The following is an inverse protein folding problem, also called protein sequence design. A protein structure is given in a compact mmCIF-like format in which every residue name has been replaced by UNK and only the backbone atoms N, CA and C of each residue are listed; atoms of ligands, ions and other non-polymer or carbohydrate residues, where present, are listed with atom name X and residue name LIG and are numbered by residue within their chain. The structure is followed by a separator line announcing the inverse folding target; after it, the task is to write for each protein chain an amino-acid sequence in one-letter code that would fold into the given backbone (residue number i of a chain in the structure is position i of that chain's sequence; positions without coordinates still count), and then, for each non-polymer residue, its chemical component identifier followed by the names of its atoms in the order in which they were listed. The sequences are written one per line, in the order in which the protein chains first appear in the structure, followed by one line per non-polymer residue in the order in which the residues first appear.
data_IF_634976264642
#
_entry.id   IF_634976264642
#
_cell.length_a   1.000
_cell.length_b   1.000
_cell.length_c   1.000
_cell.angle_alpha   90.00
_cell.angle_beta   90.00
_cell.angle_gamma   90.00
#
_symmetry.space_group_name_H-M   'P 1'
#
loop_
_entity.id
_entity.type
_entity.pdbx_description
1 polymer ?
#
# COMPACT_ATOMS: atom_id res chain seq x y z
N UNK A 1 29.17 43.60 -34.56
CA UNK A 1 28.21 42.80 -34.97
C UNK A 1 28.69 41.57 -34.55
N UNK A 2 27.38 40.83 -33.88
CA UNK A 2 27.56 39.49 -33.22
C UNK A 2 28.74 39.65 -32.49
N UNK A 3 27.94 39.27 -30.86
CA UNK A 3 26.79 38.61 -30.19
C UNK A 3 26.80 37.33 -29.64
N UNK A 4 27.17 36.77 -28.66
CA UNK A 4 26.81 35.69 -28.18
C UNK A 4 26.54 35.61 -27.12
N UNK A 5 25.11 35.41 -26.58
CA UNK A 5 24.94 35.65 -24.67
C UNK A 5 25.12 34.41 -23.80
N UNK A 6 25.40 34.85 -22.53
CA UNK A 6 25.52 34.41 -21.40
C UNK A 6 24.21 33.48 -20.94
N UNK A 7 24.42 31.93 -20.78
CA UNK A 7 24.13 31.06 -20.23
C UNK A 7 24.58 30.69 -19.42
N UNK A 8 24.07 30.98 -18.00
CA UNK A 8 24.35 30.25 -16.90
C UNK A 8 23.45 29.34 -16.50
N UNK A 9 23.61 28.26 -17.24
CA UNK A 9 23.07 26.77 -16.68
C UNK A 9 23.58 26.10 -15.02
N UNK A 10 22.97 26.53 -13.98
CA UNK A 10 23.11 26.07 -12.78
C UNK A 10 22.15 24.34 -12.91
N UNK A 11 23.37 23.87 -12.77
CA UNK A 11 22.58 22.42 -12.84
C UNK A 11 21.89 22.02 -11.24
N UNK A 12 20.99 21.68 -11.03
CA UNK A 12 20.37 21.39 -10.33
C UNK A 12 20.28 20.07 -9.94
N UNK A 13 21.08 19.82 -8.73
CA UNK A 13 21.34 18.58 -8.32
C UNK A 13 19.91 17.57 -7.84
N UNK A 14 19.00 17.27 -8.62
CA UNK A 14 18.01 16.32 -8.31
C UNK A 14 18.48 15.25 -7.87
N UNK A 15 17.96 15.28 -6.77
CA UNK A 15 18.39 13.88 -5.97
C UNK A 15 17.39 13.73 -5.89
N UNK A 16 17.01 11.97 -7.27
CA UNK A 16 16.23 11.47 -6.82
C UNK A 16 16.42 10.47 -5.95
N UNK A 17 15.91 10.59 -4.49
CA UNK A 17 15.52 9.90 -3.55
C UNK A 17 14.63 8.50 -4.26
N UNK A 18 15.19 7.49 -3.93
CA UNK A 18 14.77 5.86 -4.55
C UNK A 18 13.76 6.12 -3.65
N UNK A 19 12.46 5.85 -4.48
CA UNK A 19 11.04 5.67 -3.83
C UNK A 19 11.49 4.40 -3.17
N UNK A 20 11.17 4.17 -1.81
CA UNK A 20 11.41 3.45 -1.22
C UNK A 20 9.82 2.64 -1.47
N UNK A 21 10.22 1.42 -1.68
CA UNK A 21 9.50 0.40 -2.39
C UNK A 21 8.30 -0.49 -1.07
N UNK A 22 7.51 0.64 -0.40
CA UNK A 22 6.75 0.46 0.89
C UNK A 22 6.41 -0.56 0.21
N UNK A 23 6.70 -2.30 1.11
CA UNK A 23 6.41 -3.72 0.54
C UNK A 23 7.59 -4.20 -0.44
N UNK A 24 8.35 -4.25 0.39
CA UNK A 24 9.00 -5.11 0.00
C UNK A 24 9.73 -6.46 1.08
N UNK A 25 8.99 -6.31 2.46
CA UNK A 25 8.94 -7.19 3.18
C UNK A 25 8.11 -8.35 3.89
N UNK A 26 8.31 -9.36 4.43
CA UNK A 26 7.47 -9.89 5.21
C UNK A 26 6.01 -10.11 4.62
N UNK A 27 5.03 -11.08 4.83
CA UNK A 27 3.73 -10.79 4.60
C UNK A 27 3.35 -10.64 6.07
N UNK A 28 2.48 -9.63 6.27
CA UNK A 28 1.74 -9.52 7.60
C UNK A 28 1.04 -10.82 8.35
N UNK A 29 1.60 -11.50 9.15
CA UNK A 29 1.27 -12.22 10.23
C UNK A 29 0.12 -11.46 10.80
N UNK A 30 -1.52 -12.84 10.84
CA UNK A 30 -2.70 -12.19 11.28
C UNK A 30 -2.74 -12.48 12.94
N UNK A 31 -1.26 -12.69 13.73
CA UNK A 31 -1.48 -12.94 14.55
C UNK A 31 -0.74 -11.41 15.41
N UNK A 32 -0.09 -10.57 13.96
CA UNK A 32 0.90 -9.40 14.86
C UNK A 32 0.28 -8.30 15.40
N UNK A 33 0.01 -7.78 16.57
CA UNK A 33 -0.84 -7.25 17.43
C UNK A 33 -1.52 -5.97 16.60
N UNK A 34 -0.78 -5.50 15.60
CA UNK A 34 -1.33 -4.56 14.63
C UNK A 34 -2.30 -5.36 14.01
N UNK A 35 -1.78 -6.17 13.13
CA UNK A 35 -3.03 -7.32 12.52
C UNK A 35 -4.18 -7.46 13.39
N UNK A 36 -4.30 -7.95 14.33
CA UNK A 36 -5.42 -7.96 15.46
C UNK A 36 -6.09 -6.95 15.70
N UNK A 37 -5.52 -5.81 16.09
CA UNK A 37 -5.79 -4.25 16.42
C UNK A 37 -6.65 -3.91 14.92
N UNK A 38 -6.96 -4.55 13.96
CA UNK A 38 -7.12 -3.90 12.41
C UNK A 38 -7.87 -5.06 12.40
N UNK A 39 -8.31 -6.48 12.29
CA UNK A 39 -8.85 -7.50 11.88
C UNK A 39 -8.46 -7.70 10.79
N UNK A 40 -7.10 -7.95 10.28
CA UNK A 40 -6.69 -8.33 9.01
C UNK A 40 -6.79 -9.58 8.79
N UNK A 41 -7.13 -9.99 7.63
CA UNK A 41 -6.65 -11.11 7.34
C UNK A 41 -6.57 -11.17 6.17
N UNK A 42 -5.33 -12.33 5.69
CA UNK A 42 -4.90 -12.78 4.38
C UNK A 42 -6.13 -12.72 3.21
N UNK A 43 -7.51 -13.29 3.50
CA UNK A 43 -8.10 -13.77 2.83
C UNK A 43 -9.49 -13.25 3.16
N UNK A 44 -9.97 -12.21 2.27
CA UNK A 44 -11.57 -10.91 2.72
C UNK A 44 -12.57 -12.08 3.27
N UNK A 45 -12.69 -13.47 2.62
CA UNK A 45 -13.85 -14.52 2.99
C UNK A 45 -13.61 -15.18 4.37
N UNK A 46 -12.62 -15.44 4.74
CA UNK A 46 -12.19 -15.16 6.31
C UNK A 46 -12.50 -14.32 7.21
N UNK A 47 -13.41 -13.20 7.12
CA UNK A 47 -13.56 -12.04 8.13
C UNK A 47 -14.93 -12.44 8.89
N UNK A 48 -13.94 -12.39 9.92
CA UNK A 48 -15.28 -12.40 11.36
C UNK A 48 -16.39 -11.68 11.00
N UNK A 49 -17.42 -12.11 10.07
CA UNK A 49 -18.72 -10.82 10.00
C UNK A 49 -19.71 -10.62 11.80
N UNK A 50 -19.12 -11.64 12.84
CA UNK A 50 -19.97 -11.44 13.81
C UNK A 50 -18.95 -9.69 14.67
N UNK A 51 -17.76 -10.26 14.27
CA UNK A 51 -17.03 -8.27 14.85
C UNK A 51 -16.87 -7.37 13.61
N UNK A 52 -17.42 -7.38 11.84
CA UNK A 52 -17.29 -6.73 11.05
C UNK A 52 -18.79 -7.10 10.28
N UNK A 53 -19.94 -6.74 11.15
CA UNK A 53 -21.01 -6.74 10.31
C UNK A 53 -21.13 -5.96 9.13
N UNK A 54 -20.42 -4.67 8.82
CA UNK A 54 -20.25 -4.10 7.78
C UNK A 54 -19.34 -4.89 6.70
N UNK A 55 -18.57 -5.47 6.40
CA UNK A 55 -18.18 -6.18 5.86
C UNK A 55 -18.18 -6.76 4.67
N UNK A 56 -18.07 -6.42 3.41
CA UNK A 56 -18.48 -7.57 2.49
C UNK A 56 -16.94 -8.38 2.08
N UNK A 57 -17.50 -9.57 1.09
CA UNK A 57 -16.35 -10.16 0.68
C UNK A 57 -15.77 -9.88 -0.32
N UNK A 58 -16.28 -8.79 -1.16
CA UNK A 58 -15.29 -8.31 -2.56
C UNK A 58 -14.58 -6.74 -1.82
N UNK A 59 -14.89 -6.54 -0.48
CA UNK A 59 -13.84 -5.49 -0.22
C UNK A 59 -12.33 -6.57 0.27
N UNK A 60 -11.39 -5.71 -0.79
CA UNK A 60 -9.99 -6.47 -0.26
C UNK A 60 -9.08 -5.43 -0.71
N UNK A 61 -8.03 -6.01 0.00
CA UNK A 61 -6.77 -4.95 -0.49
C UNK A 61 -6.35 -4.54 -2.01
N UNK A 62 -6.69 -5.25 -3.29
CA UNK A 62 -6.86 -4.96 -4.16
C UNK A 62 -7.47 -4.33 -4.38
N UNK A 63 -8.77 -3.86 -4.32
CA UNK A 63 -9.39 -2.94 -4.22
C UNK A 63 -9.51 -1.62 -3.08
N UNK A 64 -8.66 -1.42 -2.28
CA UNK A 64 -8.32 -0.27 -1.32
C UNK A 64 -7.53 0.50 -1.54
N UNK A 65 -8.02 1.85 -1.29
CA UNK A 65 -7.47 2.93 -1.94
C UNK A 65 -5.42 3.12 -0.97
N UNK A 66 -5.86 2.33 -0.36
CA UNK A 66 -4.37 2.64 0.82
C UNK A 66 -3.23 1.14 0.15
N UNK A 67 -3.85 0.10 -0.72
CA UNK A 67 -2.85 -1.04 -1.29
C UNK A 67 -1.65 0.38 -2.33
N UNK A 68 -0.52 -0.72 -2.12
CA UNK A 68 0.49 0.29 -3.06
C UNK A 68 1.01 -1.04 -3.71
N UNK A 69 0.36 -2.22 -4.07
CA UNK A 69 0.15 -3.10 -5.33
C UNK A 69 -0.49 -2.47 -6.11
N UNK A 70 -0.10 -3.43 -7.77
CA UNK A 70 -1.20 -3.72 -8.62
C UNK A 70 -2.22 -4.40 -8.02
N UNK A 71 -3.23 -4.18 -8.82
CA UNK A 71 -4.34 -5.30 -8.73
C UNK A 71 -4.09 -6.74 -9.06
N UNK A 72 -3.36 -6.66 -9.69
CA UNK A 72 -3.03 -8.32 -10.26
C UNK A 72 -1.65 -9.03 -9.49
N UNK A 73 -1.27 -7.73 -8.49
CA UNK A 73 -0.20 -8.78 -7.93
C UNK A 73 -1.06 -9.28 -7.17
N UNK A 74 0.68 -10.46 -6.28
CA UNK A 74 -0.59 -11.27 -5.64
C UNK A 74 -0.15 -10.86 -3.47
N UNK A 75 0.28 -9.27 -3.53
CA UNK A 75 0.66 -8.91 -2.51
C UNK A 75 1.38 -7.54 -2.91
N UNK A 76 1.21 -6.77 -1.75
CA UNK A 76 1.64 -4.95 -1.71
C UNK A 76 1.71 -4.47 -0.69
N UNK A 77 2.35 -3.41 -0.26
CA UNK A 77 2.28 -2.67 0.79
C UNK A 77 1.03 -1.99 1.22
N UNK A 78 1.19 -1.77 2.03
CA UNK A 78 -0.02 -0.95 2.70
C UNK A 78 0.63 0.06 4.03
N UNK A 79 0.32 1.38 4.32
CA UNK A 79 1.15 2.32 4.98
C UNK A 79 0.91 1.80 6.15
N UNK A 80 -0.72 1.30 6.81
CA UNK A 80 -1.28 0.61 7.75
C UNK A 80 0.18 -0.33 8.49
N UNK A 81 0.60 -1.01 7.37
CA UNK A 81 1.87 -2.11 7.95
C UNK A 81 2.90 -1.82 7.24
N UNK A 82 3.97 -1.03 8.38
CA UNK A 82 4.92 -0.54 7.11
C UNK A 82 6.21 -1.25 7.46
N UNK A 83 7.05 -1.55 6.52
CA UNK A 83 7.59 -2.79 6.22
C UNK A 83 7.44 -4.24 5.66
N UNK A 84 5.37 -4.03 5.81
CA UNK A 84 5.38 -5.79 5.41
C UNK A 84 4.52 -5.39 4.20
N UNK A 85 4.44 -6.91 3.94
CA UNK A 85 3.17 -6.97 2.60
C UNK A 85 1.34 -7.61 3.16
N UNK A 86 0.73 -7.00 2.77
CA UNK A 86 -0.32 -7.66 2.80
C UNK A 86 -1.04 -8.06 1.03
N UNK A 87 -1.51 -9.45 1.41
CA UNK A 87 -2.38 -10.11 0.15
C UNK A 87 -3.52 -9.19 -0.42
N UNK A 88 -3.50 -9.05 -1.29
CA UNK A 88 -3.85 -8.43 -2.58
C UNK A 88 -5.73 -8.72 -1.96
N UNK A 89 -5.92 -10.16 -1.88
CA UNK A 89 -7.27 -11.03 -1.43
C UNK A 89 -7.27 -10.43 -0.08
N UNK A 90 -6.40 -9.96 0.91
CA UNK A 90 -6.35 -9.49 2.08
C UNK A 90 -7.54 -8.62 2.37
N UNK A 91 -7.93 -8.12 4.07
CA UNK A 91 -8.89 -6.90 4.47
C UNK A 91 -8.49 -6.86 5.91
N UNK A 92 -8.80 -5.61 6.24
CA UNK A 92 -9.11 -5.00 7.71
C UNK A 92 -9.72 -4.18 7.67
N UNK A 93 -10.35 -3.62 8.79
CA UNK A 93 -11.07 -2.64 9.08
C UNK A 93 -11.26 -1.60 8.77
N UNK A 94 -9.61 -1.13 8.17
CA UNK A 94 -9.70 0.34 7.68
C UNK A 94 -9.62 0.40 5.96
N UNK A 95 -10.17 -0.28 6.21
CA UNK A 95 -10.42 -0.78 4.13
C UNK A 95 -11.30 0.15 3.73
N UNK A 96 -10.95 1.23 2.41
CA UNK A 96 -11.35 2.41 1.83
C UNK A 96 -11.58 1.95 0.91
N UNK A 97 -12.62 2.25 0.05
CA UNK A 97 -12.79 1.92 -1.69
C UNK A 97 -11.93 2.75 -2.28
N UNK A 98 -11.58 2.17 -3.42
CA UNK A 98 -10.83 2.96 -4.62
C UNK A 98 -11.71 3.88 -5.43
N UNK A 99 -11.39 5.45 -5.35
CA UNK A 99 -11.94 5.94 -6.32
C UNK A 99 -12.15 5.23 -8.10
#
# INVERSE_FOLDING_TARGET
MKGIPIIAAAGALGVSLPARAQGSGPMVDEKDPQAVGLGYKADSSKVDKAKYPKHDASQHCGNCQLFQGKAADASGGCPLFAGKQVATKGWCSAWVKKA
#
